data_IF_235149380255
#
_entry.id   IF_235149380255
#
_cell.length_a   1.000
_cell.length_b   1.000
_cell.length_c   1.000
_cell.angle_alpha   90.00
_cell.angle_beta   90.00
_cell.angle_gamma   90.00
#
_symmetry.space_group_name_H-M   'P 1'
#
loop_
_entity.id
_entity.type
_entity.pdbx_description
1 polymer ?
#
# COMPACT_ATOMS: atom_id res chain seq x y z
N UNK A 1 7.14 -42.98 39.53
CA UNK A 1 6.89 -43.93 38.31
C UNK A 1 5.70 -43.85 38.11
N UNK A 2 5.73 -43.66 36.92
CA UNK A 2 4.83 -44.90 36.21
C UNK A 2 3.04 -44.64 36.18
N UNK A 3 2.25 -44.67 35.59
CA UNK A 3 1.63 -44.39 34.18
C UNK A 3 0.33 -43.65 34.36
N UNK A 4 -0.32 -42.83 33.11
CA UNK A 4 -1.32 -42.98 32.44
C UNK A 4 -2.43 -43.57 32.71
N UNK A 5 -3.60 -42.78 32.28
CA UNK A 5 -4.11 -42.97 30.82
C UNK A 5 -5.14 -42.26 30.26
N UNK A 6 -5.45 -41.03 29.92
CA UNK A 6 -5.85 -40.95 28.68
C UNK A 6 -7.09 -41.18 28.10
N UNK A 7 -8.38 -40.40 28.20
CA UNK A 7 -9.75 -41.31 27.65
C UNK A 7 -9.99 -40.11 26.32
N UNK A 8 -9.94 -41.11 25.15
CA UNK A 8 -10.23 -40.67 24.10
C UNK A 8 -11.76 -41.01 24.02
N UNK A 9 -12.70 -39.59 23.04
CA UNK A 9 -13.92 -40.26 23.09
C UNK A 9 -14.11 -39.78 21.67
N UNK A 10 -14.16 -40.40 20.53
CA UNK A 10 -14.77 -40.21 19.05
C UNK A 10 -15.49 -41.41 18.96
N UNK A 11 -16.79 -41.00 18.54
CA UNK A 11 -17.62 -41.58 17.56
C UNK A 11 -18.94 -40.71 17.13
N UNK A 12 -18.84 -40.49 15.91
CA UNK A 12 -19.88 -39.96 14.71
C UNK A 12 -20.29 -41.09 14.25
N UNK A 13 -22.14 -40.91 14.05
CA UNK A 13 -23.25 -41.00 13.17
C UNK A 13 -24.58 -41.38 13.43
N UNK A 14 -25.59 -40.76 12.70
CA UNK A 14 -25.61 -40.18 11.17
C UNK A 14 -27.12 -40.92 11.21
N UNK A 15 -28.29 -39.59 10.55
CA UNK A 15 -29.49 -39.97 10.07
C UNK A 15 -30.68 -40.66 10.68
N UNK A 16 -31.81 -39.81 10.56
CA UNK A 16 -33.18 -40.49 10.25
C UNK A 16 -33.99 -39.69 9.88
N UNK A 17 -34.41 -39.66 8.37
CA UNK A 17 -35.19 -39.11 8.08
C UNK A 17 -36.66 -38.72 8.31
N UNK A 18 -37.69 -37.95 8.22
CA UNK A 18 -38.88 -38.00 7.78
C UNK A 18 -39.08 -37.20 6.82
N UNK A 19 -39.86 -37.68 5.65
CA UNK A 19 -40.56 -37.05 4.51
C UNK A 19 -42.02 -35.99 5.27
N UNK A 20 -42.22 -34.60 4.68
CA UNK A 20 -43.41 -34.73 3.79
C UNK A 20 -43.14 -33.06 3.06
N UNK A 21 -43.89 -33.50 1.90
CA UNK A 21 -43.87 -32.87 0.80
C UNK A 21 -45.57 -31.43 0.88
N UNK A 22 -45.41 -30.40 0.70
CA UNK A 22 -46.27 -29.95 0.43
C UNK A 22 -45.68 -28.48 -0.47
N UNK A 23 -46.40 -28.45 -1.80
CA UNK A 23 -45.67 -27.20 -2.47
C UNK A 23 -46.62 -25.97 -2.89
N UNK A 24 -46.15 -25.05 -2.97
CA UNK A 24 -46.00 -23.55 -3.71
C UNK A 24 -47.08 -22.79 -3.64
N UNK A 25 -47.18 -21.62 -3.75
CA UNK A 25 -46.37 -20.47 -3.62
C UNK A 25 -47.31 -19.16 -3.03
N UNK A 26 -46.56 -18.17 -2.35
CA UNK A 26 -46.39 -16.90 -3.14
C UNK A 26 -45.31 -15.93 -2.95
N UNK A 27 -45.54 -14.95 -4.21
CA UNK A 27 -44.90 -14.12 -3.71
C UNK A 27 -43.86 -13.40 -3.00
N UNK A 28 -42.52 -13.02 -4.49
CA UNK A 28 -41.44 -11.89 -4.45
C UNK A 28 -41.62 -10.95 -3.60
N UNK A 29 -40.87 -11.44 -2.52
CA UNK A 29 -40.22 -10.01 -1.57
C UNK A 29 -39.10 -9.84 -1.33
N UNK A 30 -38.48 -8.86 -2.22
CA UNK A 30 -37.25 -8.55 -2.87
C UNK A 30 -36.69 -8.36 -0.74
N UNK A 31 -36.34 -9.70 -0.72
CA UNK A 31 -35.09 -10.15 0.57
C UNK A 31 -33.37 -9.01 0.10
N UNK A 32 -33.11 -7.65 0.16
CA UNK A 32 -32.12 -6.84 0.10
C UNK A 32 -30.84 -7.91 0.73
N UNK A 33 -30.53 -8.75 -0.34
CA UNK A 33 -29.08 -9.33 -0.13
C UNK A 33 -28.13 -8.08 0.38
N UNK A 34 -27.96 -7.93 1.50
CA UNK A 34 -26.65 -7.30 1.68
C UNK A 34 -25.44 -8.30 1.66
N UNK A 35 -25.30 -7.42 0.18
CA UNK A 35 -23.82 -7.74 -0.48
C UNK A 35 -22.75 -7.45 0.28
N UNK A 36 -22.87 -8.98 0.85
CA UNK A 36 -20.88 -9.06 1.77
C UNK A 36 -20.06 -8.45 0.39
N UNK A 37 -19.65 -7.10 0.86
CA UNK A 37 -19.11 -6.54 0.38
C UNK A 37 -17.57 -7.45 1.00
N UNK A 38 -16.80 -7.44 0.18
CA UNK A 38 -15.10 -8.24 0.30
C UNK A 38 -14.80 -7.27 1.65
N UNK A 39 -15.13 -8.00 2.43
CA UNK A 39 -13.98 -7.38 3.94
C UNK A 39 -12.94 -6.01 3.43
N UNK A 40 -13.03 -5.18 3.91
CA UNK A 40 -12.50 -4.68 3.72
C UNK A 40 -10.88 -4.90 4.02
N UNK A 41 -9.66 -4.79 3.24
CA UNK A 41 -8.57 -5.19 3.20
C UNK A 41 -8.14 -4.68 4.61
N UNK A 42 -7.91 -4.94 5.30
CA UNK A 42 -7.08 -4.38 6.58
C UNK A 42 -5.82 -3.47 5.92
N UNK A 43 -6.07 -1.89 6.25
CA UNK A 43 -5.57 -0.74 5.51
C UNK A 43 -4.26 -1.50 5.97
N UNK A 44 -3.32 -1.42 4.92
CA UNK A 44 -1.92 -2.14 5.41
C UNK A 44 -0.99 -0.20 6.15
N UNK A 45 -1.02 -0.51 7.23
CA UNK A 45 -0.13 0.57 7.53
C UNK A 45 1.20 1.37 6.98
N UNK A 46 1.52 0.04 6.20
CA UNK A 46 2.59 0.62 5.35
C UNK A 46 2.31 0.65 3.86
N UNK A 47 1.29 0.84 3.72
CA UNK A 47 0.51 1.64 2.20
C UNK A 47 0.34 2.66 1.87
N UNK A 48 1.14 3.61 1.02
CA UNK A 48 1.36 4.97 1.05
C UNK A 48 1.03 5.50 -0.54
N UNK A 49 0.30 6.62 -0.62
CA UNK A 49 0.11 6.60 -2.16
C UNK A 49 1.31 6.83 -2.42
N UNK A 50 1.43 6.77 -4.22
CA UNK A 50 2.53 7.20 -4.79
C UNK A 50 2.56 8.63 -5.06
N UNK A 51 1.64 9.36 -4.78
CA UNK A 51 1.97 10.76 -5.12
C UNK A 51 3.00 11.26 -3.91
N UNK A 52 2.33 10.51 -2.56
CA UNK A 52 3.13 11.04 -1.51
C UNK A 52 4.53 10.39 -1.32
N UNK A 53 4.93 9.28 -2.28
CA UNK A 53 6.24 9.19 -1.86
C UNK A 53 7.06 9.80 -2.92
N UNK A 54 6.22 10.34 -4.25
CA UNK A 54 6.70 11.11 -4.95
C UNK A 54 7.07 12.75 -4.54
N UNK A 55 5.93 13.14 -4.31
CA UNK A 55 6.02 14.68 -2.87
C UNK A 55 6.54 14.90 -1.59
N UNK A 56 8.15 14.66 -2.01
CA UNK A 56 8.89 14.71 -1.05
C UNK A 56 9.23 15.98 -0.38
N UNK A 57 8.79 17.11 -0.79
CA UNK A 57 8.67 18.38 -0.38
C UNK A 57 7.84 18.51 0.53
N UNK A 58 6.50 17.88 0.42
CA UNK A 58 5.21 18.46 0.77
C UNK A 58 4.14 19.54 0.41
N UNK A 59 5.01 19.84 -1.45
CA UNK A 59 4.08 21.38 -2.11
C UNK A 59 3.00 21.11 -2.92
N UNK A 60 2.72 19.55 -3.32
CA UNK A 60 1.29 19.52 -3.26
C UNK A 60 1.49 19.24 -4.88
N UNK A 61 3.00 19.15 -5.51
CA UNK A 61 3.17 19.43 -6.53
C UNK A 61 4.70 18.51 -6.92
N UNK A 62 3.69 17.80 -8.22
CA UNK A 62 4.92 16.32 -8.02
C UNK A 62 5.52 16.71 -9.83
N UNK A 63 7.08 16.87 -9.71
CA UNK A 63 7.95 17.51 -10.90
C UNK A 63 7.85 16.13 -11.55
N UNK A 64 8.52 16.54 -12.48
CA UNK A 64 9.28 14.84 -13.84
C UNK A 64 10.85 14.79 -13.48
N UNK A 65 11.12 15.34 -12.16
CA UNK A 65 12.67 15.31 -11.80
C UNK A 65 12.50 14.14 -10.32
N UNK A 66 11.18 14.45 -9.95
CA UNK A 66 10.66 13.71 -8.82
C UNK A 66 10.83 11.95 -9.52
N UNK A 67 9.86 12.08 -10.26
CA UNK A 67 9.30 10.89 -11.35
C UNK A 67 10.82 10.24 -11.62
N UNK A 68 11.51 10.62 -12.34
CA UNK A 68 12.88 10.20 -12.92
C UNK A 68 13.79 9.59 -11.60
N UNK A 69 13.73 10.42 -10.88
CA UNK A 69 14.22 9.60 -9.45
C UNK A 69 14.12 9.02 -8.53
N UNK A 70 12.31 8.79 -8.62
CA UNK A 70 12.05 7.39 -8.20
C UNK A 70 11.87 6.23 -8.89
N UNK A 71 11.91 6.54 -10.37
CA UNK A 71 12.25 5.42 -11.33
C UNK A 71 13.48 4.75 -11.31
N UNK A 72 14.66 5.17 -10.81
CA UNK A 72 15.52 4.62 -10.39
C UNK A 72 15.67 3.65 -9.17
N UNK A 73 14.59 3.43 -8.79
CA UNK A 73 14.36 2.48 -7.68
C UNK A 73 14.16 1.28 -8.04
N UNK A 74 14.50 0.05 -7.50
CA UNK A 74 14.50 -1.40 -7.77
C UNK A 74 12.83 -1.80 -7.92
N UNK A 75 11.89 -0.98 -6.94
CA UNK A 75 10.64 -1.09 -7.09
C UNK A 75 10.01 -1.10 -8.51
N UNK A 76 10.47 -0.17 -9.37
CA UNK A 76 9.89 0.09 -10.63
C UNK A 76 11.23 -1.25 -11.51
N UNK A 77 11.55 -1.99 -11.27
CA UNK A 77 12.70 -2.63 -12.09
C UNK A 77 12.50 -4.10 -11.98
N UNK A 78 11.95 -4.50 -10.93
CA UNK A 78 11.40 -5.95 -10.75
C UNK A 78 9.89 -6.41 -10.39
N UNK A 79 9.06 -4.99 -9.96
CA UNK A 79 7.89 -5.28 -8.87
C UNK A 79 6.87 -5.09 -9.75
N UNK A 80 5.32 -5.37 -8.74
CA UNK A 80 4.64 -5.68 -9.33
C UNK A 80 3.19 -4.34 -9.62
N UNK A 81 4.34 -3.43 -9.05
CA UNK A 81 3.44 -1.59 -8.97
C UNK A 81 3.94 -1.74 -11.17
N UNK A 82 2.54 -2.10 -12.00
CA UNK A 82 2.25 -2.06 -13.52
C UNK A 82 2.95 -0.21 -13.75
N UNK A 83 4.24 -0.10 -13.73
CA UNK A 83 4.89 0.74 -14.44
C UNK A 83 3.95 1.41 -15.42
N UNK A 84 2.88 0.65 -16.63
CA UNK A 84 1.75 1.08 -17.74
C UNK A 84 0.99 1.81 -16.89
N UNK A 85 0.31 1.66 -15.57
CA UNK A 85 -0.56 2.27 -14.96
C UNK A 85 -0.32 3.75 -14.58
N UNK A 86 0.88 3.40 -13.50
CA UNK A 86 1.94 4.64 -13.31
C UNK A 86 1.91 5.96 -14.50
N UNK A 87 2.47 5.13 -15.31
CA UNK A 87 2.79 5.94 -17.00
C UNK A 87 1.90 6.59 -17.80
N UNK A 88 0.68 5.73 -17.27
CA UNK A 88 -0.78 6.27 -18.13
C UNK A 88 -1.34 7.56 -17.29
N UNK A 89 -1.54 7.21 -16.03
CA UNK A 89 -2.18 8.33 -14.95
C UNK A 89 -1.37 9.31 -15.36
N UNK A 90 -0.04 9.50 -15.50
CA UNK A 90 1.35 10.41 -15.61
C UNK A 90 1.02 11.23 -16.71
N UNK A 91 0.92 10.22 -17.97
CA UNK A 91 0.84 10.57 -19.02
C UNK A 91 -0.60 11.83 -19.65
N UNK A 92 -1.58 11.68 -19.32
CA UNK A 92 -2.95 12.43 -18.87
C UNK A 92 -2.15 14.28 -19.03
N UNK A 93 -1.34 13.83 -17.61
CA UNK A 93 -1.28 15.43 -16.82
C UNK A 93 0.30 16.42 -17.00
N UNK A 94 1.42 15.96 -18.05
CA UNK A 94 2.20 16.52 -17.71
C UNK A 94 1.99 17.65 -18.87
N UNK A 95 2.30 18.99 -18.16
CA UNK A 95 3.06 20.02 -18.99
C UNK A 95 4.31 20.04 -18.49
N UNK A 96 4.78 20.96 -19.10
CA UNK A 96 6.42 20.75 -19.31
C UNK A 96 7.47 20.74 -18.11
N UNK A 97 7.30 20.89 -17.25
CA UNK A 97 8.01 21.37 -15.87
C UNK A 97 7.34 20.46 -14.75
N UNK A 98 6.07 20.67 -14.42
CA UNK A 98 5.21 20.32 -13.34
C UNK A 98 4.32 19.18 -13.75
N UNK A 99 5.00 17.55 -13.44
CA UNK A 99 4.00 16.20 -13.74
C UNK A 99 2.45 16.21 -13.83
N UNK A 100 2.16 16.54 -12.22
CA UNK A 100 1.08 16.55 -11.82
C UNK A 100 1.19 17.55 -10.90
N UNK A 101 -0.36 18.08 -9.86
CA UNK A 101 -0.65 18.60 -9.23
C UNK A 101 -1.56 17.87 -8.53
N UNK A 102 -1.84 17.41 -6.97
CA UNK A 102 -2.24 16.44 -6.22
C UNK A 102 -4.04 16.80 -6.43
N UNK A 103 -4.25 17.69 -6.84
CA UNK A 103 -6.08 17.95 -7.18
C UNK A 103 -7.18 17.55 -6.24
N UNK A 104 -8.09 16.26 -6.68
CA UNK A 104 -9.28 15.82 -6.55
C UNK A 104 -8.53 13.79 -7.13
N UNK A 105 -7.36 13.74 -8.13
CA UNK A 105 -7.07 12.54 -8.24
C UNK A 105 -6.66 11.80 -7.27
N UNK A 106 -7.12 10.56 -7.69
CA UNK A 106 -6.41 9.53 -6.66
C UNK A 106 -5.48 8.64 -7.35
N UNK A 107 -4.44 8.36 -6.81
CA UNK A 107 -3.01 7.88 -7.17
C UNK A 107 -2.73 5.78 -6.63
N UNK A 108 -2.17 5.67 -6.79
CA UNK A 108 -2.35 3.85 -6.87
C UNK A 108 -1.43 3.91 -5.54
N UNK A 109 -1.86 3.45 -4.56
CA UNK A 109 -0.94 2.97 -3.15
C UNK A 109 -0.24 2.07 -3.15
N UNK A 110 1.30 2.48 -2.67
CA UNK A 110 2.21 1.12 -2.65
C UNK A 110 2.16 1.00 -1.18
N UNK A 111 2.51 -0.81 -1.46
CA UNK A 111 2.96 -1.02 0.39
C UNK A 111 4.52 -1.74 0.41
N UNK A 112 4.82 -0.28 1.39
CA UNK A 112 6.55 -0.74 1.48
C UNK A 112 6.90 -2.42 2.14
N UNK A 113 5.91 -2.80 2.62
CA UNK A 113 6.37 -4.63 2.86
C UNK A 113 6.90 -5.07 1.94
N UNK A 114 5.90 -4.88 0.41
CA UNK A 114 6.29 -5.91 -0.69
C UNK A 114 7.34 -5.33 -0.97
N UNK A 115 7.72 -3.85 -1.32
CA UNK A 115 8.80 -3.63 -2.40
C UNK A 115 10.12 -3.71 -1.35
N UNK A 116 10.54 -3.80 -0.29
CA UNK A 116 11.55 -4.45 0.87
C UNK A 116 11.21 -6.31 1.20
N UNK A 117 10.75 -6.46 0.19
CA UNK A 117 10.68 -8.21 0.78
C UNK A 117 10.23 -8.30 2.18
N UNK A 118 9.11 -7.95 2.32
CA UNK A 118 9.00 -7.27 4.34
C UNK A 118 10.22 -7.17 5.36
N UNK A 119 10.79 -6.61 5.23
CA UNK A 119 12.09 -6.30 5.97
C UNK A 119 12.27 -4.89 6.18
N UNK A 120 12.98 -4.63 7.07
CA UNK A 120 12.86 -3.10 7.62
C UNK A 120 13.57 -2.30 6.72
N UNK A 121 13.70 -1.41 7.17
CA UNK A 121 14.60 -0.31 6.11
C UNK A 121 15.53 0.56 6.21
N UNK A 122 17.16 -0.04 5.47
CA UNK A 122 18.23 0.86 6.27
C UNK A 122 18.31 1.75 4.98
N UNK A 123 19.10 2.87 5.03
CA UNK A 123 19.80 3.73 4.13
C UNK A 123 19.56 3.31 2.83
N UNK A 124 20.60 2.24 2.83
CA UNK A 124 20.47 1.58 1.38
C UNK A 124 19.35 0.61 0.46
N UNK A 125 18.50 0.12 1.69
CA UNK A 125 17.32 -0.26 1.24
C UNK A 125 16.46 1.15 0.54
N UNK A 126 16.38 2.11 1.56
CA UNK A 126 15.62 3.40 1.01
C UNK A 126 16.25 4.03 -0.47
N UNK A 127 17.11 4.04 0.00
CA UNK A 127 17.66 4.48 -1.76
C UNK A 127 17.59 3.38 -2.76
N UNK A 128 18.19 2.76 -2.53
CA UNK A 128 17.78 1.45 -3.95
C UNK A 128 16.30 1.07 -4.21
N UNK A 129 15.25 0.51 -3.08
CA UNK A 129 14.18 0.40 -3.49
C UNK A 129 13.07 1.70 -3.95
N UNK A 130 13.81 2.90 -3.40
CA UNK A 130 12.94 4.51 -3.53
C UNK A 130 13.83 5.32 -4.74
N UNK A 131 14.96 5.12 -5.03
CA UNK A 131 15.40 5.66 -6.24
C UNK A 131 16.04 7.20 -5.16
N UNK A 132 15.74 7.38 -3.89
CA UNK A 132 16.27 8.54 -3.24
C UNK A 132 17.45 8.98 -2.85
N UNK A 133 18.45 9.59 -2.91
CA UNK A 133 19.33 9.98 -2.18
C UNK A 133 19.94 10.14 -0.93
N UNK A 134 21.29 9.90 0.02
CA UNK A 134 21.64 9.64 1.23
C UNK A 134 20.77 10.80 2.35
N UNK A 135 20.74 12.11 1.69
CA UNK A 135 20.08 12.38 2.70
C UNK A 135 18.68 12.54 2.61
N UNK A 136 17.80 12.13 1.74
CA UNK A 136 16.56 12.05 2.13
C UNK A 136 16.09 11.09 2.79
N UNK A 137 17.21 10.12 2.22
CA UNK A 137 17.17 8.36 3.12
C UNK A 137 17.36 8.70 4.92
N UNK A 138 18.40 9.59 5.11
CA UNK A 138 18.75 9.80 6.46
C UNK A 138 17.68 10.58 7.32
N UNK A 139 16.92 11.89 6.10
CA UNK A 139 15.46 12.16 7.00
C UNK A 139 14.87 11.30 7.45
N UNK A 140 14.55 10.12 6.93
CA UNK A 140 13.23 9.19 6.76
C UNK A 140 13.63 8.70 8.15
N UNK A 141 15.20 7.91 8.52
CA UNK A 141 15.45 7.30 9.44
C UNK A 141 15.27 8.14 10.50
N UNK A 142 15.62 9.69 10.72
CA UNK A 142 15.71 10.39 11.85
C UNK A 142 16.87 9.98 12.81
N UNK A 143 17.65 9.48 12.03
CA UNK A 143 18.94 8.92 13.04
C UNK A 143 19.57 7.65 13.63
N UNK A 144 18.14 6.73 13.07
CA UNK A 144 18.19 5.27 13.38
C UNK A 144 18.83 4.40 12.61
N UNK A 145 19.35 3.43 12.91
CA UNK A 145 20.30 2.77 11.67
C UNK A 145 19.18 2.17 10.81
N UNK A 146 18.03 1.24 11.15
CA UNK A 146 16.66 1.16 10.79
C UNK A 146 15.24 1.46 10.78
N UNK A 147 14.23 1.81 9.66
CA UNK A 147 13.02 1.30 10.65
C UNK A 147 12.41 0.86 9.76
N UNK A 148 11.07 0.33 10.25
CA UNK A 148 9.84 -0.76 9.88
C UNK A 148 9.34 0.04 8.77
N UNK A 149 8.69 -1.07 7.60
CA UNK A 149 7.92 -0.63 6.57
C UNK A 149 6.78 0.54 6.78
N UNK A 150 6.23 0.05 8.28
CA UNK A 150 5.16 1.43 8.99
C UNK A 150 5.28 2.60 8.93
N UNK A 151 6.62 2.27 9.97
CA UNK A 151 7.28 4.04 10.66
C UNK A 151 8.41 4.75 8.97
N UNK A 152 8.27 3.76 8.47
CA UNK A 152 8.77 4.57 7.16
C UNK A 152 7.34 5.19 6.18
N UNK A 153 6.20 4.17 5.93
CA UNK A 153 5.07 4.73 5.84
C UNK A 153 4.86 5.91 6.25
N UNK A 154 4.82 6.22 7.30
CA UNK A 154 3.44 7.08 7.91
C UNK A 154 4.62 8.47 8.39
N UNK A 155 5.99 7.86 7.73
CA UNK A 155 7.11 9.53 7.85
C UNK A 155 6.67 9.96 6.27
N UNK A 156 6.59 8.71 5.12
CA UNK A 156 6.39 9.74 4.23
C UNK A 156 5.18 10.22 3.66
N UNK A 157 3.79 9.78 4.53
CA UNK A 157 2.69 10.31 4.86
C UNK A 157 2.42 11.60 5.40
N UNK A 158 3.69 12.17 6.46
CA UNK A 158 3.20 13.30 7.31
C UNK A 158 4.39 14.24 7.28
N UNK A 159 5.56 14.02 6.90
CA UNK A 159 7.10 14.60 6.43
C UNK A 159 7.23 15.01 5.78
N UNK A 160 7.79 16.17 5.52
CA UNK A 160 8.90 16.38 4.04
C UNK A 160 10.12 15.86 4.26
N UNK A 161 10.86 15.11 3.46
CA UNK A 161 12.19 14.74 3.04
C UNK A 161 13.06 14.70 1.95
N UNK A 162 12.64 15.94 1.47
CA UNK A 162 13.31 16.44 0.24
C UNK A 162 14.68 17.07 0.73
N UNK A 163 15.67 17.61 -0.29
CA UNK A 163 17.00 17.94 0.49
C UNK A 163 16.45 19.62 0.48
N UNK A 164 17.23 19.96 1.93
CA UNK A 164 17.37 21.41 1.67
C UNK A 164 17.69 22.47 0.33
N UNK A 165 17.81 21.60 -0.61
CA UNK A 165 18.24 22.57 -2.17
C UNK A 165 17.06 22.11 -3.14
N UNK A 166 16.31 21.02 -2.87
CA UNK A 166 15.20 20.97 -3.41
C UNK A 166 14.48 22.73 -3.26
N UNK A 167 14.54 23.52 -4.68
CA UNK A 167 13.89 24.65 -5.00
C UNK A 167 12.25 24.21 -4.90
N UNK A 168 11.49 24.45 -3.44
CA UNK A 168 10.30 24.81 -2.90
C UNK A 168 9.73 25.77 -3.89
N UNK A 169 8.94 25.19 -4.92
CA UNK A 169 8.47 26.34 -6.09
C UNK A 169 7.11 26.66 -5.06
N UNK A 170 7.30 27.96 -4.29
CA UNK A 170 6.47 29.08 -3.73
C UNK A 170 5.34 29.06 -4.85
N UNK A 171 4.19 28.61 -4.98
CA UNK A 171 3.41 29.47 -5.70
C UNK A 171 3.31 31.00 -5.79
N UNK A 172 3.77 31.89 -6.75
CA UNK A 172 3.10 32.86 -6.86
C UNK A 172 1.71 33.44 -7.32
#
# INVERSE_FOLDING_TARGET
MKSSVIFVLIFILLNGIELSHQARPPKVQRTKRAQTAPEAASSSNAAVELFDVLDSNKDQIVTRANFETFKQGSAFRTGRYDSVEIYKTIGSYANREHFTWRGNESYPSVDLRELNQNRDYNEEDLKRVLGINSAQAQKILEGERQKTANAVADYIRTKNFATDNEPTIRSY
#
